data_IF_797631055976
#
_entry.id   IF_797631055976
#
_cell.length_a   1.000
_cell.length_b   1.000
_cell.length_c   1.000
_cell.angle_alpha   90.00
_cell.angle_beta   90.00
_cell.angle_gamma   90.00
#
_symmetry.space_group_name_H-M   'P 1'
#
loop_
_entity.id
_entity.type
_entity.pdbx_description
1 polymer ?
#
# COMPACT_ATOMS: atom_id res chain seq x y z
N UNK A 1 -4.71 -11.86 6.28
CA UNK A 1 -5.34 -11.80 5.34
C UNK A 1 -4.19 -11.16 4.65
N UNK A 2 -4.59 -10.73 3.21
CA UNK A 2 -3.62 -10.09 1.86
C UNK A 2 -4.21 -9.23 1.63
N UNK A 3 -3.83 -7.61 1.23
CA UNK A 3 -4.52 -6.65 0.76
C UNK A 3 -3.30 -5.66 -0.13
N UNK A 4 -4.35 -5.54 -1.42
CA UNK A 4 -2.81 -4.55 -2.21
C UNK A 4 -3.46 -3.10 -2.63
N UNK A 5 -3.14 -2.07 -2.30
CA UNK A 5 -3.49 -0.94 -2.26
C UNK A 5 -2.75 0.12 -3.78
N UNK A 6 -3.55 0.22 -4.68
CA UNK A 6 -3.51 0.55 -6.09
C UNK A 6 -3.61 2.23 -6.22
N UNK A 7 -2.64 2.74 -6.57
CA UNK A 7 -3.21 4.46 -7.02
C UNK A 7 -1.63 4.11 -8.55
N UNK A 8 -2.20 5.64 -9.32
CA UNK A 8 -1.92 5.87 -10.56
C UNK A 8 -0.30 5.39 -10.44
N UNK A 9 0.74 6.75 -9.35
CA UNK A 9 2.06 6.76 -9.39
C UNK A 9 2.78 5.97 -8.47
N UNK A 10 2.04 4.80 -7.34
CA UNK A 10 2.48 4.27 -6.54
C UNK A 10 3.35 5.66 -5.54
N UNK A 11 3.37 6.74 -5.87
CA UNK A 11 3.87 7.59 -4.77
C UNK A 11 3.33 8.00 -3.49
N UNK A 12 2.08 8.51 -3.56
CA UNK A 12 1.31 8.78 -2.25
C UNK A 12 0.39 7.97 -1.88
N UNK A 13 -0.77 7.96 -2.18
CA UNK A 13 -2.07 7.64 -1.50
C UNK A 13 -1.71 6.21 -1.09
N UNK A 14 -1.23 4.76 -2.16
CA UNK A 14 -1.25 3.60 -2.19
C UNK A 14 0.14 3.43 -0.98
N UNK A 15 1.08 4.16 -1.07
CA UNK A 15 2.10 4.05 -0.07
C UNK A 15 1.92 4.06 1.31
N UNK A 16 0.78 5.33 1.57
CA UNK A 16 0.56 5.73 2.63
C UNK A 16 -0.23 4.61 3.69
N UNK A 17 -1.46 4.33 2.51
CA UNK A 17 -2.32 3.36 2.77
C UNK A 17 -1.73 1.75 3.11
N UNK A 18 -0.21 1.28 2.60
CA UNK A 18 0.45 0.31 3.06
C UNK A 18 1.34 0.41 4.30
N UNK A 19 1.55 1.51 4.74
CA UNK A 19 2.98 1.92 5.48
C UNK A 19 1.44 1.94 6.86
N UNK A 20 0.38 2.80 6.96
CA UNK A 20 -0.35 2.59 7.65
C UNK A 20 -1.20 1.48 8.23
N UNK A 21 -1.63 0.73 6.80
CA UNK A 21 -2.01 -0.36 7.48
C UNK A 21 -1.39 -1.30 7.90
N UNK A 22 -0.16 -1.62 7.34
CA UNK A 22 1.05 -2.58 8.36
C UNK A 22 1.38 -2.09 9.50
N UNK A 23 1.35 -0.44 10.26
CA UNK A 23 2.17 0.15 11.46
C UNK A 23 0.43 -0.65 12.45
N UNK A 24 -1.01 -0.21 11.97
CA UNK A 24 -2.27 -0.14 12.79
C UNK A 24 -2.35 -2.06 12.79
N UNK A 25 -2.14 -2.70 11.98
CA UNK A 25 -2.40 -4.39 11.78
C UNK A 25 -1.87 -5.37 12.35
N UNK A 26 -0.34 -5.17 12.62
CA UNK A 26 0.76 -5.90 12.68
C UNK A 26 0.80 -7.25 11.74
N UNK A 27 1.00 -7.89 12.37
CA UNK A 27 0.91 -9.26 11.74
C UNK A 27 -0.43 -9.95 11.50
N UNK A 28 -1.42 -8.97 11.68
CA UNK A 28 -2.87 -9.66 11.33
C UNK A 28 -3.06 -10.04 10.01
N UNK A 29 -2.56 -8.49 8.80
CA UNK A 29 -2.73 -8.22 7.77
C UNK A 29 -1.23 -7.61 7.08
N UNK A 30 -0.82 -8.15 5.77
CA UNK A 30 0.00 -8.13 4.82
C UNK A 30 -0.75 -7.27 3.81
N UNK A 31 -0.29 -6.13 4.16
CA UNK A 31 -0.24 -4.55 3.10
C UNK A 31 0.59 -4.71 1.89
N UNK A 32 0.25 -4.65 0.81
CA UNK A 32 1.24 -4.32 -0.32
C UNK A 32 0.91 -2.98 -1.41
N UNK A 33 1.76 -2.12 -1.70
CA UNK A 33 1.24 -1.56 -2.54
C UNK A 33 1.61 -1.52 -4.20
N UNK A 34 0.84 -0.83 -5.01
CA UNK A 34 1.79 -0.94 -6.59
C UNK A 34 1.03 0.40 -7.41
N UNK A 35 1.15 0.60 -8.31
CA UNK A 35 1.02 1.60 -9.47
C UNK A 35 0.80 1.67 -10.77
N UNK A 36 -0.23 1.62 -11.35
CA UNK A 36 -0.48 1.84 -12.75
C UNK A 36 0.61 2.33 -13.92
N UNK A 37 0.65 3.65 -13.59
CA UNK A 37 1.99 4.60 -14.06
C UNK A 37 3.20 4.62 -13.01
N UNK A 38 4.07 3.48 -12.63
CA UNK A 38 4.49 3.83 -11.66
C UNK A 38 5.73 4.92 -11.99
N UNK A 39 5.61 6.04 -10.84
CA UNK A 39 7.25 6.97 -11.46
C UNK A 39 7.34 7.52 -10.43
N UNK A 40 9.21 7.19 -10.17
CA UNK A 40 9.94 7.42 -9.21
C UNK A 40 9.99 9.04 -8.87
#
# INVERSE_FOLDING_TARGET
>A
MKILYICTHNRCRSILSEAITNHVAGDKIIARSAGSQPSG
#
